data_IF_000625222469
#
_entry.id   IF_000625222469
#
_cell.length_a   1.000
_cell.length_b   1.000
_cell.length_c   1.000
_cell.angle_alpha   90.00
_cell.angle_beta   90.00
_cell.angle_gamma   90.00
#
_symmetry.space_group_name_H-M   'P 1'
#
loop_
_entity.id
_entity.type
_entity.pdbx_description
1 polymer ?
#
# COMPACT_ATOMS: atom_id res chain seq x y z
N UNK A 1 -6.61 -49.15 48.14
CA UNK A 1 -6.84 -48.02 48.21
C UNK A 1 -6.44 -47.54 46.27
N UNK A 2 -7.81 -47.10 45.47
CA UNK A 2 -7.19 -46.57 44.08
C UNK A 2 -7.68 -44.91 44.23
N UNK A 3 -6.29 -44.00 43.78
CA UNK A 3 -6.62 -43.22 44.04
C UNK A 3 -6.73 -42.43 42.11
N UNK A 4 -7.73 -42.34 42.16
CA UNK A 4 -8.22 -41.90 40.89
C UNK A 4 -7.85 -40.40 40.51
N UNK A 5 -6.81 -40.18 40.41
CA UNK A 5 -6.18 -38.93 39.40
C UNK A 5 -7.23 -38.75 38.71
N UNK A 6 -8.03 -37.88 38.60
CA UNK A 6 -8.71 -36.87 37.16
C UNK A 6 -7.74 -36.11 36.64
N UNK A 7 -7.51 -36.43 36.20
CA UNK A 7 -6.05 -35.48 35.39
C UNK A 7 -7.21 -34.44 34.45
N UNK A 8 -7.69 -33.16 34.80
CA UNK A 8 -8.60 -32.91 34.36
C UNK A 8 -7.60 -32.04 32.74
N UNK A 9 -7.27 -32.38 31.96
CA UNK A 9 -6.68 -32.06 30.69
C UNK A 9 -7.48 -30.60 30.34
N UNK A 10 -7.27 -29.08 31.27
CA UNK A 10 -7.73 -28.38 30.84
C UNK A 10 -7.12 -27.77 29.12
N UNK A 11 -8.03 -28.08 28.38
CA UNK A 11 -7.88 -27.58 26.63
C UNK A 11 -7.81 -26.28 26.88
N UNK A 12 -6.61 -25.64 26.73
CA UNK A 12 -6.42 -24.04 26.63
C UNK A 12 -7.08 -24.19 25.15
N UNK A 13 -8.44 -23.01 25.02
CA UNK A 13 -8.87 -23.21 23.63
C UNK A 13 -7.71 -22.02 23.39
N UNK A 14 -6.71 -22.01 22.45
CA UNK A 14 -6.30 -21.34 21.92
C UNK A 14 -7.01 -20.27 20.85
N UNK A 15 -7.99 -19.02 21.30
CA UNK A 15 -8.47 -18.58 20.51
C UNK A 15 -7.52 -17.33 19.62
N UNK A 16 -6.91 -18.03 18.51
CA UNK A 16 -6.37 -17.63 17.48
C UNK A 16 -7.46 -16.15 16.86
N UNK A 17 -7.42 -15.32 17.80
CA UNK A 17 -7.66 -14.13 17.03
C UNK A 17 -7.49 -13.86 15.58
N UNK A 18 -8.30 -13.77 14.76
CA UNK A 18 -7.77 -13.10 13.40
C UNK A 18 -7.01 -11.67 13.47
N UNK A 19 -5.39 -12.18 13.21
CA UNK A 19 -4.85 -11.24 13.27
C UNK A 19 -5.00 -10.21 11.93
N UNK A 20 -5.41 -8.87 12.18
CA UNK A 20 -5.83 -7.93 11.36
C UNK A 20 -4.73 -7.78 10.67
N UNK A 21 -4.70 -7.79 9.11
CA UNK A 21 -3.19 -7.29 8.65
C UNK A 21 -3.14 -5.99 9.27
N UNK A 22 -1.98 -5.51 9.75
CA UNK A 22 -1.61 -4.14 10.26
C UNK A 22 -0.54 -3.94 9.00
N UNK A 23 -0.99 -2.73 8.29
CA UNK A 23 -0.12 -2.14 7.67
C UNK A 23 1.00 -1.83 8.16
N UNK A 24 2.69 -2.02 7.66
CA UNK A 24 3.45 -1.87 8.53
C UNK A 24 4.04 -0.41 9.08
N UNK A 25 5.11 0.13 9.37
CA UNK A 25 5.28 1.46 9.94
C UNK A 25 5.69 2.38 8.11
N UNK A 26 5.15 3.38 8.30
CA UNK A 26 5.63 4.06 6.66
C UNK A 26 6.93 4.60 6.83
N UNK A 27 7.95 4.48 5.97
CA UNK A 27 9.09 5.14 5.68
C UNK A 27 8.83 6.55 6.00
N UNK A 28 10.23 7.22 6.05
CA UNK A 28 9.84 8.63 6.46
C UNK A 28 9.57 9.46 5.43
N UNK A 29 10.44 9.00 3.91
CA UNK A 29 9.97 9.57 2.49
C UNK A 29 8.21 8.95 2.31
N UNK A 30 7.62 8.46 2.94
CA UNK A 30 5.95 8.42 2.91
C UNK A 30 5.61 9.89 3.13
N UNK A 31 6.10 10.62 4.32
CA UNK A 31 5.42 12.01 4.45
C UNK A 31 4.90 12.79 3.99
N UNK A 32 5.83 13.07 2.43
CA UNK A 32 5.55 14.05 1.63
C UNK A 32 4.33 13.09 0.64
N UNK A 33 4.05 11.92 0.92
CA UNK A 33 2.64 11.45 -0.09
C UNK A 33 1.78 11.78 1.01
N UNK A 34 1.75 11.49 2.38
CA UNK A 34 0.56 11.66 3.27
C UNK A 34 -0.10 13.08 3.12
N UNK A 35 0.74 13.98 2.57
CA UNK A 35 -0.29 15.79 2.36
C UNK A 35 -1.22 15.11 1.09
N UNK A 36 -1.48 14.31 0.50
CA UNK A 36 -2.65 14.35 -1.21
C UNK A 36 -3.30 12.63 -0.81
N UNK A 37 -2.34 11.47 -0.38
CA UNK A 37 -2.86 10.72 -0.44
C UNK A 37 -3.00 9.85 1.32
N UNK A 38 -4.45 8.82 1.15
CA UNK A 38 -4.77 8.72 2.11
C UNK A 38 -4.65 6.96 1.80
N UNK A 39 -4.57 5.81 2.80
CA UNK A 39 -4.52 4.53 2.79
C UNK A 39 -5.70 3.73 3.28
N UNK A 40 -6.69 4.32 3.10
CA UNK A 40 -7.91 3.50 3.44
C UNK A 40 -8.61 3.26 2.23
N UNK A 41 -9.39 2.53 2.09
CA UNK A 41 -9.97 1.80 0.77
C UNK A 41 -11.28 2.90 0.99
N UNK A 42 -11.36 3.62 -0.49
CA UNK A 42 -12.45 4.52 -1.14
C UNK A 42 -11.95 5.73 -0.54
N UNK A 43 -11.31 6.02 0.20
CA UNK A 43 -10.50 7.36 0.74
C UNK A 43 -9.88 8.33 -0.11
N UNK A 44 -9.95 9.31 -0.85
CA UNK A 44 -9.37 9.97 -1.52
C UNK A 44 -9.21 11.24 -0.92
N UNK A 45 -7.84 12.09 -1.39
CA UNK A 45 -7.30 13.33 -0.64
C UNK A 45 -7.44 13.84 -1.77
N UNK A 46 -6.31 14.98 -1.72
CA UNK A 46 -5.70 15.53 -3.21
C UNK A 46 -5.10 14.59 -4.39
N UNK A 47 -4.98 13.27 -4.31
CA UNK A 47 -4.59 11.90 -4.81
C UNK A 47 -5.85 11.00 -4.80
N UNK A 48 -5.54 10.04 -5.10
CA UNK A 48 -6.18 8.44 -4.95
C UNK A 48 -5.84 7.94 -3.79
N UNK A 49 -6.73 7.00 -3.29
CA UNK A 49 -6.33 6.72 -2.16
C UNK A 49 -5.15 5.58 -2.41
N UNK A 50 -4.28 5.14 -2.07
CA UNK A 50 -3.10 4.16 -2.22
C UNK A 50 -3.38 2.73 -1.24
N UNK A 51 -4.61 2.53 -0.90
CA UNK A 51 -5.18 0.79 -0.67
C UNK A 51 -5.63 0.52 -1.88
N UNK A 52 -4.20 -0.83 -1.95
CA UNK A 52 -4.78 -1.70 -2.93
C UNK A 52 -3.96 -1.72 -4.08
N UNK A 53 -3.23 -0.57 -4.09
CA UNK A 53 -2.61 -0.16 -5.42
C UNK A 53 -1.36 -0.69 -5.69
N UNK A 54 -0.69 -1.65 -4.68
CA UNK A 54 0.37 -2.57 -5.51
C UNK A 54 -0.44 -3.75 -6.31
N UNK A 55 -0.04 -4.03 -7.61
CA UNK A 55 -0.63 -4.98 -8.51
C UNK A 55 -1.74 -4.34 -9.20
N UNK A 56 -2.58 -3.30 -8.81
CA UNK A 56 -3.50 -2.44 -9.75
C UNK A 56 -3.07 -2.03 -10.91
N UNK A 57 -3.68 -2.02 -11.70
CA UNK A 57 -3.52 -1.24 -12.88
C UNK A 57 -3.74 0.37 -12.50
N UNK A 58 -2.97 1.43 -13.03
CA UNK A 58 -3.23 2.62 -13.36
C UNK A 58 -4.45 2.56 -13.38
N UNK A 59 -4.78 4.27 -12.93
CA UNK A 59 -6.63 4.85 -12.74
C UNK A 59 -7.67 3.24 -11.82
N UNK A 60 -6.93 2.47 -11.07
CA UNK A 60 -8.38 2.03 -10.61
C UNK A 60 -8.84 2.53 -9.69
N UNK A 61 -8.46 3.11 -8.64
CA UNK A 61 -9.42 3.70 -7.92
C UNK A 61 -10.63 4.46 -7.94
N UNK A 62 -11.93 3.78 -7.74
CA UNK A 62 -13.03 4.23 -7.65
C UNK A 62 -13.28 5.55 -7.29
N UNK A 63 -14.14 6.30 -8.23
CA UNK A 63 -14.32 7.87 -7.20
C UNK A 63 -13.56 8.83 -7.63
N UNK A 64 -12.10 8.57 -8.07
CA UNK A 64 -10.71 9.29 -8.45
C UNK A 64 -10.55 10.03 -10.04
N UNK A 65 -10.73 11.16 -10.30
CA UNK A 65 -10.55 11.66 -11.40
C UNK A 65 -8.91 11.52 -11.71
N UNK A 66 -8.56 10.71 -12.25
CA UNK A 66 -7.61 10.51 -13.09
C UNK A 66 -6.96 11.47 -14.49
N UNK A 67 -5.85 11.96 -14.74
CA UNK A 67 -5.84 12.24 -15.61
C UNK A 67 -5.94 11.36 -17.28
N UNK A 68 -6.17 11.54 -18.06
CA UNK A 68 -6.40 11.14 -19.43
C UNK A 68 -5.01 10.07 -19.75
N UNK A 69 -4.15 10.97 -19.93
CA UNK A 69 -2.59 9.90 -19.91
C UNK A 69 -2.22 9.07 -18.41
N UNK A 70 -2.62 8.81 -17.28
CA UNK A 70 -3.04 8.21 -16.45
C UNK A 70 -3.72 6.60 -16.83
N UNK A 71 -5.09 7.21 -16.94
CA UNK A 71 -5.48 6.43 -17.49
C UNK A 71 -5.63 5.31 -18.79
N UNK A 72 -4.60 6.25 -19.58
CA UNK A 72 -4.19 5.40 -21.06
C UNK A 72 -2.70 4.66 -20.65
N UNK A 73 -2.22 5.06 -19.61
CA UNK A 73 -0.63 4.55 -19.72
C UNK A 73 -0.87 2.87 -19.76
N UNK A 74 -1.49 2.43 -19.67
CA UNK A 74 -1.61 0.60 -19.23
C UNK A 74 -0.83 0.05 -18.57
N UNK A 75 -0.43 0.74 -17.37
CA UNK A 75 0.67 0.12 -16.36
C UNK A 75 -0.10 -0.59 -15.56
N UNK A 76 0.77 -1.54 -14.93
CA UNK A 76 0.37 -2.13 -13.38
C UNK A 76 1.10 -1.63 -12.97
N UNK A 77 0.87 -1.30 -11.31
CA UNK A 77 1.70 -1.25 -10.40
C UNK A 77 2.28 -2.16 -9.61
N UNK A 78 3.33 -2.78 -10.47
CA UNK A 78 4.17 -3.43 -9.89
C UNK A 78 5.80 -3.11 -9.65
N UNK A 79 6.62 -4.00 -9.09
CA UNK A 79 7.68 -3.38 -8.59
C UNK A 79 8.41 -2.16 -9.54
N UNK A 80 8.47 -2.93 -10.79
CA UNK A 80 9.58 -1.84 -12.15
C UNK A 80 8.52 -0.63 -12.05
N UNK A 81 7.22 -0.89 -12.63
CA UNK A 81 6.64 0.56 -12.94
C UNK A 81 6.80 1.46 -11.64
N UNK A 82 6.31 0.80 -10.21
CA UNK A 82 6.04 2.15 -9.22
C UNK A 82 7.39 2.18 -9.34
N UNK A 83 8.81 1.80 -9.16
CA UNK A 83 10.09 2.13 -8.82
C UNK A 83 10.52 3.32 -9.92
N UNK A 84 9.89 3.03 -11.12
CA UNK A 84 10.16 4.07 -12.57
C UNK A 84 9.21 5.39 -11.88
N UNK A 85 7.96 5.13 -11.85
CA UNK A 85 6.96 6.15 -11.16
C UNK A 85 7.59 7.53 -10.31
N UNK A 86 7.96 6.39 -9.01
CA UNK A 86 8.15 7.19 -7.91
C UNK A 86 9.41 7.95 -7.46
N UNK A 87 10.28 7.43 -8.82
CA UNK A 87 11.36 8.25 -8.96
C UNK A 87 11.13 9.56 -10.00
N UNK A 88 10.64 8.99 -11.20
CA UNK A 88 9.96 10.77 -11.67
C UNK A 88 8.75 10.37 -12.31
N UNK A 89 7.48 10.67 -11.28
CA UNK A 89 6.26 10.75 -11.86
C UNK A 89 5.44 11.10 -13.52
N UNK A 90 6.44 12.47 -13.38
CA UNK A 90 6.54 13.00 -14.79
C UNK A 90 6.65 12.46 -16.26
N UNK A 91 8.11 11.61 -15.93
CA UNK A 91 9.07 11.59 -17.54
C UNK A 91 7.73 9.62 -17.54
N UNK A 92 7.17 9.47 -16.23
CA UNK A 92 6.78 8.13 -16.15
C UNK A 92 5.36 7.57 -17.05
N UNK A 93 4.80 9.14 -16.41
CA UNK A 93 3.03 9.31 -17.04
C UNK A 93 3.30 10.98 -17.42
N UNK A 94 3.21 11.19 -18.07
CA UNK A 94 3.42 12.74 -18.98
C UNK A 94 2.48 13.31 -18.46
N UNK A 95 1.68 14.36 -18.01
CA UNK A 95 0.99 14.61 -17.91
C UNK A 95 0.09 14.63 -16.36
N UNK A 96 0.56 13.91 -15.57
CA UNK A 96 -0.78 13.19 -14.58
C UNK A 96 -0.46 14.45 -13.48
N UNK A 97 -1.19 14.25 -12.73
CA UNK A 97 -2.10 15.46 -12.06
C UNK A 97 -1.21 15.49 -10.76
N UNK A 98 -0.43 14.86 -10.29
CA UNK A 98 0.59 14.80 -9.55
C UNK A 98 1.42 15.52 -9.12
N UNK A 99 1.97 16.46 -7.94
CA UNK A 99 2.08 17.59 -7.83
C UNK A 99 3.61 16.87 -7.30
N UNK A 100 4.10 16.15 -7.59
CA UNK A 100 5.40 15.37 -6.86
C UNK A 100 6.86 15.22 -7.59
N UNK A 101 7.71 15.54 -8.14
CA UNK A 101 9.17 15.82 -8.17
C UNK A 101 9.89 14.31 -8.49
N UNK A 102 9.38 13.33 -7.64
CA UNK A 102 9.99 12.29 -7.54
C UNK A 102 10.88 12.14 -5.99
N UNK A 103 11.09 10.69 -6.36
CA UNK A 103 12.23 10.54 -4.95
C UNK A 103 13.60 9.99 -5.84
N UNK A 104 14.49 10.84 -5.57
CA UNK A 104 15.81 10.38 -6.61
C UNK A 104 16.60 9.73 -5.49
N UNK A 105 16.52 8.80 -4.22
CA UNK A 105 17.34 8.31 -3.42
C UNK A 105 16.72 6.78 -4.45
N UNK A 106 17.27 5.41 -4.58
CA UNK A 106 16.99 4.27 -4.93
C UNK A 106 16.62 3.61 -3.79
N UNK A 107 17.83 3.97 -2.46
CA UNK A 107 16.97 3.42 -1.39
C UNK A 107 16.11 3.35 -0.63
N UNK A 108 15.39 4.37 -1.15
CA UNK A 108 14.21 5.51 -0.04
C UNK A 108 13.02 4.90 -1.56
N UNK A 109 13.09 4.85 -2.43
CA UNK A 109 12.08 4.49 -3.21
C UNK A 109 12.01 2.99 -3.33
N UNK A 110 12.86 1.95 -2.96
CA UNK A 110 12.31 0.72 -2.62
C UNK A 110 12.16 0.46 -1.45
N UNK A 111 12.07 1.21 -0.39
CA UNK A 111 11.50 1.66 0.84
C UNK A 111 9.86 1.31 0.65
N UNK A 112 9.59 2.38 0.18
CA UNK A 112 8.45 3.36 -0.90
C UNK A 112 7.31 2.11 -1.74
N UNK A 113 8.19 1.17 -2.07
CA UNK A 113 7.62 0.15 -2.46
C UNK A 113 7.42 -1.25 -1.90
N UNK A 114 8.38 -1.12 -0.78
CA UNK A 114 7.72 -2.21 -0.11
C UNK A 114 6.86 -1.82 0.98
N UNK A 115 6.49 -0.77 1.47
CA UNK A 115 5.50 0.09 2.15
C UNK A 115 3.85 0.17 1.55
N UNK A 116 4.07 -0.09 0.40
CA UNK A 116 2.76 -0.27 -0.73
C UNK A 116 2.47 -1.91 -0.67
N UNK A 117 3.53 -2.25 -0.66
CA UNK A 117 2.42 -4.01 -0.70
C UNK A 117 1.96 -4.25 0.36
N UNK A 118 2.20 -3.10 1.55
CA UNK A 118 1.65 -3.71 2.81
C UNK A 118 -0.02 -3.23 2.89
N UNK A 119 -0.23 -2.46 2.07
CA UNK A 119 -1.84 -1.34 1.82
C UNK A 119 -2.69 -2.34 0.99
N UNK A 120 -3.25 -2.93 1.90
CA UNK A 120 -4.13 -4.13 1.44
C UNK A 120 -5.09 -4.52 1.74
#
# INVERSE_FOLDING_TARGET
MMFNKKVALAAAALLLAPVAAVAADAPAAFNQCKACHKVEAGKHGVGPSLFGVYGAKAGHAEGYKYSDNHLKSGLTWDDANLTKYLADPKATIPGNKMAYAGQKNPAEVAALVEYLKTLK
#
